data_IF_972422396923
#
_entry.id   IF_972422396923
#
_cell.length_a   1.000
_cell.length_b   1.000
_cell.length_c   1.000
_cell.angle_alpha   90.00
_cell.angle_beta   90.00
_cell.angle_gamma   90.00
#
_symmetry.space_group_name_H-M   'P 1'
#
loop_
_entity.id
_entity.type
_entity.pdbx_description
1 polymer ?
#
# COMPACT_ATOMS: atom_id res chain seq x y z
N UNK A 1 -20.57 21.12 -9.08
CA UNK A 1 -20.45 19.96 -8.64
C UNK A 1 -19.93 20.24 -7.27
N UNK A 2 -21.47 20.33 -6.78
CA UNK A 2 -20.96 20.91 -5.45
C UNK A 2 -20.66 19.26 -3.94
N UNK A 3 -20.07 18.99 -3.70
CA UNK A 3 -19.66 17.93 -2.44
C UNK A 3 -19.65 19.14 -1.46
N UNK A 4 -20.79 18.89 -0.51
CA UNK A 4 -20.75 19.19 0.65
C UNK A 4 -19.78 18.97 1.91
N UNK A 5 -19.32 19.97 2.15
CA UNK A 5 -17.83 20.08 3.09
C UNK A 5 -17.68 18.87 4.22
N UNK A 6 -18.88 18.34 4.95
CA UNK A 6 -19.18 17.02 5.48
C UNK A 6 -18.73 15.91 4.54
N UNK A 7 -18.92 15.85 3.74
CA UNK A 7 -19.02 14.57 2.90
C UNK A 7 -17.47 14.56 2.18
N UNK A 8 -17.07 15.60 1.81
CA UNK A 8 -15.63 15.94 1.57
C UNK A 8 -14.67 15.85 2.87
N UNK A 9 -14.93 16.07 4.11
CA UNK A 9 -14.04 16.12 5.20
C UNK A 9 -13.86 14.04 5.91
N UNK A 10 -15.15 14.04 5.50
CA UNK A 10 -14.92 12.78 5.65
C UNK A 10 -14.70 11.53 4.92
N UNK A 11 -14.57 11.80 3.72
CA UNK A 11 -14.10 10.56 2.40
C UNK A 11 -12.62 11.46 2.52
N UNK A 12 -12.36 12.16 3.02
CA UNK A 12 -10.34 12.47 3.06
C UNK A 12 -10.14 11.71 4.20
N UNK A 13 -10.72 12.07 5.56
CA UNK A 13 -10.74 11.21 7.00
C UNK A 13 -10.13 9.46 6.55
N UNK A 14 -11.31 9.02 5.91
CA UNK A 14 -11.70 7.71 5.50
C UNK A 14 -10.44 7.19 4.74
N UNK A 15 -9.99 8.08 3.82
CA UNK A 15 -9.07 7.83 2.83
C UNK A 15 -7.84 7.51 3.67
N UNK A 16 -7.59 8.81 4.00
CA UNK A 16 -6.33 8.66 4.97
C UNK A 16 -5.72 7.42 5.77
N UNK A 17 -7.23 7.47 6.86
CA UNK A 17 -7.23 5.85 7.35
C UNK A 17 -6.72 4.66 6.73
N UNK A 18 -7.40 4.64 5.48
CA UNK A 18 -6.92 3.68 4.58
C UNK A 18 -6.06 2.97 3.94
N UNK A 19 -5.54 4.16 3.59
CA UNK A 19 -3.88 4.34 3.60
C UNK A 19 -2.90 4.16 4.05
N UNK A 20 -3.38 4.17 5.96
CA UNK A 20 -2.58 4.14 7.37
C UNK A 20 -1.55 5.39 6.70
N UNK A 21 -0.08 5.19 7.20
CA UNK A 21 1.07 5.67 7.12
C UNK A 21 1.78 5.67 5.75
N UNK A 22 3.31 6.49 6.04
CA UNK A 22 4.10 6.11 5.57
C UNK A 22 4.61 5.38 4.61
N UNK A 23 4.61 3.77 5.49
CA UNK A 23 5.29 2.72 5.55
C UNK A 23 4.24 2.11 4.39
N UNK A 24 2.89 2.20 4.57
CA UNK A 24 2.22 1.34 3.59
C UNK A 24 2.22 2.37 2.15
N UNK A 25 2.21 3.76 2.11
CA UNK A 25 2.05 4.14 0.86
C UNK A 25 3.63 3.84 0.31
N UNK A 26 4.76 3.64 0.92
CA UNK A 26 6.27 3.31 0.33
C UNK A 26 6.40 1.98 -0.21
N UNK A 27 5.64 1.30 0.26
CA UNK A 27 5.32 -0.61 -0.17
C UNK A 27 3.94 -0.52 -1.04
N UNK A 28 3.42 0.39 -1.00
CA UNK A 28 2.57 0.40 -2.46
C UNK A 28 3.17 1.18 -3.75
N UNK A 29 4.08 2.15 -3.61
CA UNK A 29 5.32 2.59 -4.53
C UNK A 29 6.13 1.78 -4.91
N UNK A 30 6.56 0.63 -4.01
CA UNK A 30 7.28 -0.56 -4.43
C UNK A 30 6.72 -1.28 -5.38
N UNK A 31 5.53 -1.68 -5.23
CA UNK A 31 5.09 -2.63 -5.28
C UNK A 31 4.49 -2.25 -6.95
N UNK A 32 3.70 -0.88 -6.98
CA UNK A 32 3.53 -0.30 -8.38
C UNK A 32 4.46 -0.08 -9.50
N UNK A 33 5.24 1.07 -9.03
CA UNK A 33 6.38 1.47 -9.87
C UNK A 33 7.33 0.34 -9.47
N UNK A 34 8.06 -0.41 -8.75
CA UNK A 34 9.40 -1.45 -8.68
C UNK A 34 8.58 -2.53 -9.05
N UNK A 35 7.41 -3.14 -9.16
CA UNK A 35 6.92 -4.50 -9.15
C UNK A 35 7.54 -5.54 -8.13
N UNK A 36 8.17 -5.13 -7.14
CA UNK A 36 7.94 -5.62 -5.76
C UNK A 36 7.10 -6.18 -5.85
N UNK A 37 7.21 -7.74 -5.06
CA UNK A 37 5.88 -9.10 -4.94
C UNK A 37 6.50 -9.52 -3.52
N UNK A 38 7.69 -9.66 -3.37
CA UNK A 38 8.09 -10.67 -1.81
C UNK A 38 8.55 -9.86 -0.52
N UNK A 39 8.27 -10.99 0.11
CA UNK A 39 8.16 -9.73 1.56
C UNK A 39 10.01 -9.55 1.28
N UNK A 40 11.27 -10.41 1.22
CA UNK A 40 12.53 -9.85 0.90
C UNK A 40 13.20 -8.82 0.14
N UNK A 41 11.93 -8.71 -1.22
CA UNK A 41 12.27 -7.65 -1.86
C UNK A 41 12.09 -5.95 -1.39
N UNK A 42 10.42 -6.33 -0.45
CA UNK A 42 9.98 -4.87 0.16
C UNK A 42 11.50 -4.59 1.15
N UNK A 43 12.14 -5.59 1.85
CA UNK A 43 12.91 -5.50 3.06
C UNK A 43 14.32 -4.65 2.57
N UNK A 44 14.34 -4.94 1.39
CA UNK A 44 15.63 -4.09 0.29
C UNK A 44 15.51 -3.10 -0.25
N UNK A 45 14.04 -1.62 0.48
CA UNK A 45 13.94 -0.90 -0.33
C UNK A 45 14.96 0.17 0.60
N UNK A 46 14.90 0.64 0.03
CA UNK A 46 15.86 1.90 0.17
C UNK A 46 15.92 2.91 1.55
N UNK A 47 14.61 2.88 1.73
CA UNK A 47 13.75 3.29 3.39
C UNK A 47 13.93 2.25 4.44
N UNK A 48 14.29 0.79 4.18
CA UNK A 48 15.18 0.21 5.40
C UNK A 48 13.99 -0.09 5.84
N UNK A 49 12.88 -0.79 5.90
CA UNK A 49 11.80 -0.96 6.68
C UNK A 49 11.95 -1.96 7.69
N UNK A 50 11.74 -2.25 8.88
CA UNK A 50 12.28 -2.90 9.96
C UNK A 50 10.97 -3.97 9.58
N UNK A 51 11.29 -5.39 9.44
CA UNK A 51 10.85 -6.56 9.46
C UNK A 51 9.48 -6.59 10.23
N UNK A 52 9.24 -6.57 11.27
CA UNK A 52 8.04 -6.61 11.98
C UNK A 52 7.09 -5.20 11.71
N UNK A 53 7.44 -4.43 11.16
CA UNK A 53 6.63 -3.10 10.75
C UNK A 53 6.07 -3.71 9.16
N UNK A 54 6.64 -4.14 8.45
CA UNK A 54 6.40 -4.47 7.24
C UNK A 54 5.59 -5.84 7.16
N UNK A 55 6.01 -6.73 8.51
CA UNK A 55 4.58 -8.09 8.64
C UNK A 55 3.38 -7.43 8.81
N UNK A 56 3.51 -6.61 9.23
CA UNK A 56 1.99 -5.29 9.98
C UNK A 56 1.59 -4.95 8.42
N UNK A 57 2.22 -4.18 8.23
CA UNK A 57 1.91 -3.38 6.89
C UNK A 57 1.33 -3.99 5.78
N UNK A 58 1.77 -5.62 5.70
CA UNK A 58 1.41 -6.57 4.68
C UNK A 58 0.29 -6.77 5.20
N UNK A 59 -0.10 -7.24 6.58
CA UNK A 59 -1.42 -7.90 7.03
C UNK A 59 -2.52 -6.98 6.66
N UNK A 60 -2.18 -5.41 7.01
CA UNK A 60 -3.00 -4.01 7.48
C UNK A 60 -3.56 -3.87 5.86
N UNK A 61 -2.55 -3.96 4.74
CA UNK A 61 -3.10 -3.74 3.97
C UNK A 61 -3.80 -4.69 2.73
N UNK A 62 -3.70 -5.94 3.31
CA UNK A 62 -4.42 -7.36 2.73
C UNK A 62 -5.66 -7.12 3.22
N UNK A 63 -5.65 -6.54 4.43
CA UNK A 63 -7.20 -6.63 5.62
C UNK A 63 -8.21 -5.10 4.91
N UNK A 64 -7.24 -4.51 4.48
CA UNK A 64 -8.18 -3.34 3.39
C UNK A 64 -8.33 -3.71 2.21
N UNK A 65 -8.19 -4.57 1.90
CA UNK A 65 -8.40 -4.80 0.02
C UNK A 65 -7.53 -3.81 -0.75
N UNK A 66 -6.34 -3.59 -0.56
CA UNK A 66 -5.45 -2.96 -1.39
C UNK A 66 -4.78 -3.54 -2.07
N UNK A 67 -4.35 -5.17 -1.36
CA UNK A 67 -3.44 -5.67 -2.05
C UNK A 67 -3.68 -7.32 -1.89
N UNK A 68 -3.02 -8.37 -2.52
CA UNK A 68 -3.46 -9.55 -2.33
C UNK A 68 -2.39 -10.52 -1.91
N UNK A 69 -2.88 -11.72 -1.28
CA UNK A 69 -1.37 -12.55 -1.25
C UNK A 69 -1.44 -13.81 -2.05
N UNK A 70 -0.69 -13.72 -3.23
CA UNK A 70 -1.27 -15.03 -4.75
C UNK A 70 -1.21 -16.24 -3.84
N UNK A 71 -0.64 -16.56 -3.18
CA UNK A 71 -0.21 -18.10 -2.99
C UNK A 71 -0.06 -18.46 -1.62
N UNK A 72 -1.35 -18.44 -1.09
CA UNK A 72 -1.29 -18.48 0.13
C UNK A 72 -0.47 -19.96 1.40
N UNK A 73 -0.82 -21.14 0.34
CA UNK A 73 -0.62 -21.97 0.58
C UNK A 73 1.22 -22.24 0.79
N UNK A 74 1.65 -21.20 0.09
CA UNK A 74 3.43 -21.37 0.03
C UNK A 74 4.19 -20.95 0.77
N UNK A 75 5.25 -21.46 1.26
CA UNK A 75 6.04 -20.79 2.70
C UNK A 75 6.19 -19.56 2.44
N UNK A 76 6.45 -19.06 3.73
CA UNK A 76 6.81 -17.40 3.63
C UNK A 76 7.94 -16.73 2.74
N UNK A 77 8.89 -17.65 2.42
CA UNK A 77 9.61 -17.23 1.43
C UNK A 77 8.89 -16.84 0.20
N UNK A 78 8.25 -17.60 -0.71
CA UNK A 78 7.77 -18.10 -1.76
C UNK A 78 5.95 -17.33 -1.85
N UNK A 79 5.97 -16.56 -0.73
CA UNK A 79 5.24 -15.72 -0.89
C UNK A 79 4.88 -14.29 -1.60
N UNK A 80 4.27 -14.34 -2.67
CA UNK A 80 4.07 -12.69 -3.35
C UNK A 80 2.45 -12.20 -3.15
N UNK A 81 2.86 -10.75 -2.83
CA UNK A 81 1.79 -10.11 -2.65
C UNK A 81 1.46 -8.85 -3.92
N UNK A 82 0.15 -8.94 -4.82
CA UNK A 82 -0.02 -8.01 -5.61
C UNK A 82 -0.66 -7.02 -5.36
N UNK A 83 -1.00 -6.10 -5.88
CA UNK A 83 -2.00 -4.93 -5.83
C UNK A 83 -3.66 -5.40 -6.55
N UNK A 84 -4.80 -5.05 -5.32
CA UNK A 84 -5.59 -5.67 -6.24
C UNK A 84 -6.25 -4.10 -6.98
N UNK A 85 -7.51 -4.44 -7.74
CA UNK A 85 -7.67 -3.25 -8.62
C UNK A 85 -7.98 -1.61 -7.89
N UNK A 86 -8.05 -1.82 -6.37
CA UNK A 86 -8.22 -0.91 -5.57
C UNK A 86 -7.05 -0.33 -5.29
N UNK A 87 -5.92 -1.15 -4.96
CA UNK A 87 -4.43 -0.63 -4.35
C UNK A 87 -3.89 -0.19 -5.60
N UNK A 88 -4.08 -0.39 -6.97
CA UNK A 88 -3.68 0.34 -8.30
C UNK A 88 -4.30 1.48 -8.31
N UNK A 89 -5.28 2.09 -8.04
CA UNK A 89 -5.87 2.99 -7.87
C UNK A 89 -5.24 4.04 -6.95
N UNK A 90 -4.37 3.74 -5.99
CA UNK A 90 -3.30 4.61 -5.43
C UNK A 90 -2.29 4.78 -6.16
N UNK A 91 -1.82 4.91 -7.82
CA UNK A 91 -1.53 4.81 -8.32
C UNK A 91 -0.92 6.85 -8.49
N UNK A 92 -2.32 6.92 -8.65
CA UNK A 92 -2.48 8.61 -8.80
C UNK A 92 -1.96 9.08 -7.59
N UNK A 93 -1.88 8.91 -6.30
CA UNK A 93 -2.08 9.58 -5.26
C UNK A 93 0.03 9.48 -4.95
N UNK A 94 0.03 8.57 -5.50
CA UNK A 94 1.59 8.51 -5.36
C UNK A 94 2.61 9.14 -6.30
N UNK A 95 2.05 9.04 -7.52
CA UNK A 95 2.45 10.08 -8.45
C UNK A 95 2.22 11.53 -7.71
N UNK A 96 1.02 12.01 -7.49
CA UNK A 96 0.90 13.64 -6.76
C UNK A 96 1.80 13.15 -5.98
N UNK A 97 2.22 12.83 -4.81
CA UNK A 97 3.04 13.18 -3.59
C UNK A 97 4.26 13.56 -4.81
N UNK A 98 4.76 12.66 -5.69
CA UNK A 98 5.87 13.40 -6.43
C UNK A 98 6.58 14.25 -7.40
N UNK A 99 5.42 14.38 -7.87
CA UNK A 99 4.75 15.91 -8.41
C UNK A 99 4.83 16.91 -6.96
N UNK A 100 4.13 16.57 -6.00
CA UNK A 100 3.83 17.78 -4.58
C UNK A 100 5.66 17.74 -4.28
N UNK A 101 6.35 17.10 -4.18
CA UNK A 101 7.65 17.11 -3.42
C UNK A 101 8.55 18.11 -4.78
#
# INVERSE_FOLDING_TARGET
MALKDIELTCAIAKSTYLLGDHWSLLILRDMLLHHKTRFKEFLNSKEKIATNILTNRLKALTDKGLIILLNPNSTKKSRQYIATEKGVSTLIIIIELYLFS
#
